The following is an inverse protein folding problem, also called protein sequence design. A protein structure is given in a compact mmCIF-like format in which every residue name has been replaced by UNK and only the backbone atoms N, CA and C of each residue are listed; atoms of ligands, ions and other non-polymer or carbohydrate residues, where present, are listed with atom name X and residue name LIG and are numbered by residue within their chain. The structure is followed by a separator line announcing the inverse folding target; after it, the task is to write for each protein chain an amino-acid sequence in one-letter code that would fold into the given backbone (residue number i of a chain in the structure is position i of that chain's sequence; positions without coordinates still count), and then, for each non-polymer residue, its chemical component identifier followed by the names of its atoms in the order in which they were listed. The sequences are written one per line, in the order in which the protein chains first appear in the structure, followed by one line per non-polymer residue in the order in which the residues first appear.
data_IF_922328879810
#
_entry.id   IF_922328879810
#
_cell.length_a   1.000
_cell.length_b   1.000
_cell.length_c   1.000
_cell.angle_alpha   90.00
_cell.angle_beta   90.00
_cell.angle_gamma   90.00
#
_symmetry.space_group_name_H-M   'P 1'
#
loop_
_entity.id
_entity.type
_entity.pdbx_description
1 polymer ?
#
# COMPACT_ATOMS: atom_id res chain seq x y z
N UNK A 1 -10.05 2.15 -43.61
CA UNK A 1 -10.50 2.81 -42.21
C UNK A 1 -9.53 2.81 -41.69
N UNK A 2 -8.11 2.40 -41.46
CA UNK A 2 -7.56 1.76 -40.36
C UNK A 2 -5.87 2.58 -40.29
N UNK A 3 -5.62 3.42 -40.79
CA UNK A 3 -4.67 3.84 -40.89
C UNK A 3 -4.16 5.71 -39.53
N UNK A 4 -5.41 5.86 -38.98
CA UNK A 4 -5.16 7.55 -38.12
C UNK A 4 -4.54 6.59 -36.83
N UNK A 5 -4.96 5.60 -36.18
CA UNK A 5 -4.62 5.37 -34.65
C UNK A 5 -3.10 5.81 -34.09
N UNK A 6 -2.01 5.59 -35.42
CA UNK A 6 -0.73 5.21 -35.10
C UNK A 6 0.02 6.43 -34.78
N UNK A 7 -0.89 7.88 -34.83
CA UNK A 7 -0.34 8.52 -35.01
C UNK A 7 -0.29 9.54 -33.59
N UNK A 8 -1.59 9.63 -33.25
CA UNK A 8 -2.17 9.49 -31.67
C UNK A 8 -1.25 8.99 -30.49
N UNK A 9 -0.79 7.61 -30.77
CA UNK A 9 -0.46 6.99 -29.69
C UNK A 9 1.07 7.35 -29.40
N UNK A 10 1.93 8.24 -31.19
CA UNK A 10 2.87 8.68 -30.47
C UNK A 10 3.34 9.89 -30.12
N UNK A 11 1.99 10.56 -29.72
CA UNK A 11 1.67 12.57 -29.60
C UNK A 11 1.54 11.96 -27.79
N UNK A 12 1.09 10.88 -27.33
CA UNK A 12 0.29 10.53 -26.11
C UNK A 12 1.46 10.26 -25.08
N UNK A 13 2.70 9.37 -26.16
CA UNK A 13 4.26 9.54 -25.59
C UNK A 13 4.87 10.31 -25.02
N UNK A 14 4.56 11.35 -25.63
CA UNK A 14 5.62 12.73 -25.97
C UNK A 14 4.94 14.31 -25.04
N UNK A 15 3.74 13.90 -24.65
CA UNK A 15 3.35 14.65 -23.82
C UNK A 15 2.83 14.35 -22.39
N UNK A 16 2.59 12.88 -22.20
CA UNK A 16 2.55 12.18 -21.12
C UNK A 16 4.27 11.95 -20.51
N UNK A 17 5.11 12.92 -20.25
CA UNK A 17 6.66 12.38 -19.66
C UNK A 17 6.04 11.87 -18.25
N UNK A 18 6.55 10.55 -18.39
CA UNK A 18 6.77 9.76 -17.03
C UNK A 18 5.82 9.81 -15.86
N UNK A 19 4.19 9.65 -16.15
CA UNK A 19 3.16 10.05 -14.96
C UNK A 19 3.08 9.18 -14.11
N UNK A 20 4.09 8.80 -13.06
CA UNK A 20 3.80 7.96 -11.89
C UNK A 20 2.68 7.94 -11.07
N UNK A 21 1.44 7.67 -11.22
CA UNK A 21 0.24 7.56 -11.03
C UNK A 21 0.55 6.92 -9.71
N UNK A 22 0.48 7.58 -8.93
CA UNK A 22 0.82 7.17 -7.29
C UNK A 22 -0.53 6.76 -7.02
N UNK A 23 -0.67 5.73 -6.21
CA UNK A 23 -2.15 4.84 -6.01
C UNK A 23 -2.09 4.81 -4.73
N UNK A 24 -3.17 4.66 -3.93
CA UNK A 24 -3.50 5.10 -2.48
C UNK A 24 -4.46 3.79 -2.11
N UNK A 25 -4.17 2.82 -1.13
CA UNK A 25 -4.06 2.24 -1.22
C UNK A 25 -5.16 2.55 0.71
N UNK A 26 -5.92 2.12 0.81
CA UNK A 26 -6.84 1.99 1.95
C UNK A 26 -6.84 0.90 2.84
N UNK A 27 -6.80 0.64 3.83
CA UNK A 27 -6.80 -0.66 5.02
C UNK A 27 -7.88 -0.49 5.61
N UNK A 28 -8.97 -0.87 5.77
CA UNK A 28 -10.10 -0.92 6.99
C UNK A 28 -9.68 -2.01 8.07
N UNK A 29 -9.96 -1.57 9.38
CA UNK A 29 -9.63 -2.86 10.70
C UNK A 29 -8.15 -3.39 10.92
N UNK A 30 -6.99 -2.72 10.79
CA UNK A 30 -5.64 -3.07 10.43
C UNK A 30 -5.32 -3.99 11.84
N UNK A 31 -5.82 -3.32 13.11
CA UNK A 31 -5.99 -4.21 14.05
C UNK A 31 -6.67 -5.63 14.47
N UNK A 32 -7.18 -5.79 13.24
CA UNK A 32 -7.55 -7.36 13.26
C UNK A 32 -6.70 -8.42 12.25
N UNK A 33 -5.79 -7.78 11.82
CA UNK A 33 -4.61 -8.46 10.86
C UNK A 33 -4.01 -9.59 11.84
N UNK A 34 -4.17 -10.79 11.30
CA UNK A 34 -3.06 -11.74 11.92
C UNK A 34 -1.50 -11.38 11.44
N UNK A 35 -0.63 -11.39 12.77
CA UNK A 35 0.77 -11.28 13.18
C UNK A 35 1.47 -11.34 12.09
N UNK A 36 1.57 -12.26 11.21
CA UNK A 36 2.38 -12.86 10.20
C UNK A 36 1.81 -11.71 8.70
N UNK A 37 0.86 -11.44 8.59
CA UNK A 37 0.05 -10.78 7.25
C UNK A 37 0.66 -9.06 7.90
N UNK A 38 0.90 -8.81 9.26
CA UNK A 38 1.35 -7.33 9.06
C UNK A 38 2.65 -7.71 8.97
N UNK A 39 3.19 -8.47 9.62
CA UNK A 39 4.78 -7.91 9.10
C UNK A 39 5.20 -8.40 7.54
N UNK A 40 4.38 -9.29 6.40
CA UNK A 40 4.50 -8.98 4.86
C UNK A 40 3.87 -7.58 4.79
N UNK A 41 2.66 -6.97 5.34
CA UNK A 41 2.41 -6.02 4.89
C UNK A 41 3.42 -4.93 5.06
N UNK A 42 4.22 -4.75 6.63
CA UNK A 42 5.26 -3.81 6.43
C UNK A 42 6.58 -3.83 6.02
N UNK A 43 6.51 -5.18 4.64
CA UNK A 43 7.69 -5.04 4.02
C UNK A 43 7.24 -5.07 2.72
N UNK A 44 6.00 -4.88 2.49
CA UNK A 44 5.59 -4.30 1.24
C UNK A 44 5.50 -2.98 1.17
N UNK A 45 4.66 -2.38 2.40
CA UNK A 45 5.05 -0.52 2.53
C UNK A 45 7.01 -0.46 2.73
N UNK A 46 7.88 -0.60 3.25
CA UNK A 46 9.04 -0.34 3.09
C UNK A 46 9.76 -0.84 1.65
N UNK A 47 9.63 -1.73 1.34
CA UNK A 47 10.27 -2.23 0.18
C UNK A 47 9.83 -1.45 -0.97
N UNK A 48 8.45 -1.14 -0.83
CA UNK A 48 7.35 -0.76 -1.99
C UNK A 48 8.03 -1.68 -3.28
N UNK A 49 7.67 -3.36 -3.30
CA UNK A 49 8.31 -4.01 -4.45
C UNK A 49 6.73 -5.48 -3.67
N UNK A 50 6.17 -6.10 -4.79
CA UNK A 50 5.41 -7.09 -4.33
C UNK A 50 5.68 -8.37 -5.22
N UNK A 51 5.48 -9.66 -4.74
CA UNK A 51 5.73 -10.84 -5.51
C UNK A 51 4.18 -11.18 -5.66
N UNK A 52 3.77 -11.47 -6.91
CA UNK A 52 2.52 -12.71 -7.30
C UNK A 52 2.49 -13.49 -6.47
N UNK A 53 1.84 -14.62 -6.00
CA UNK A 53 1.24 -15.71 -5.15
C UNK A 53 1.59 -16.67 -6.40
N UNK A 54 2.77 -17.68 -6.20
CA UNK A 54 3.07 -18.72 -7.05
C UNK A 54 4.16 -18.03 -8.27
N UNK A 55 4.46 -16.79 -8.24
CA UNK A 55 5.38 -16.40 -9.08
C UNK A 55 6.84 -15.94 -8.62
N UNK A 56 7.84 -16.02 -9.06
CA UNK A 56 9.27 -15.48 -8.50
C UNK A 56 9.66 -14.27 -9.39
N UNK A 57 8.61 -13.41 -9.47
CA UNK A 57 9.03 -11.75 -9.94
C UNK A 57 8.40 -10.90 -9.14
N UNK A 58 9.41 -9.95 -8.88
CA UNK A 58 9.32 -9.12 -8.21
C UNK A 58 8.82 -7.91 -8.91
N UNK A 59 7.88 -6.74 -8.26
CA UNK A 59 7.27 -5.73 -8.86
C UNK A 59 7.51 -4.78 -8.09
N UNK A 60 7.76 -3.35 -8.60
CA UNK A 60 8.33 -1.75 -7.89
C UNK A 60 6.98 -1.59 -8.30
N UNK A 61 6.36 -1.08 -7.00
CA UNK A 61 4.70 -0.54 -7.01
C UNK A 61 5.49 0.91 -6.13
N UNK A 62 4.10 1.42 -6.47
CA UNK A 62 4.43 3.35 -6.44
C UNK A 62 2.71 3.58 -5.68
N UNK A 63 2.88 3.33 -4.25
CA UNK A 63 1.70 3.59 -3.73
C UNK A 63 1.53 4.23 -2.16
N UNK A 64 1.14 4.89 -1.37
CA UNK A 64 0.48 5.27 -0.06
C UNK A 64 -0.52 4.67 0.63
N UNK A 65 -0.20 4.27 1.35
CA UNK A 65 -1.26 3.49 2.34
C UNK A 65 -2.03 4.26 3.56
N UNK A 66 -3.04 4.56 3.58
CA UNK A 66 -4.07 5.24 4.70
C UNK A 66 -4.68 3.77 5.32
N UNK A 67 -4.39 3.45 6.78
CA UNK A 67 -4.95 2.82 7.13
C UNK A 67 -5.97 3.16 8.47
N UNK A 68 -7.22 2.71 8.97
CA UNK A 68 -8.00 2.81 9.65
C UNK A 68 -8.55 1.50 10.67
N UNK A 69 -8.95 2.12 11.83
CA UNK A 69 -9.43 0.47 12.77
C UNK A 69 -10.04 1.47 14.06
N UNK A 70 -10.74 0.48 14.16
CA UNK A 70 -12.12 0.42 15.83
C UNK A 70 -11.02 0.34 17.28
N UNK A 71 -10.19 -0.72 17.11
CA UNK A 71 -9.53 -1.37 18.30
C UNK A 71 -8.77 -0.25 18.62
N UNK A 72 -8.18 -0.29 19.95
CA UNK A 72 -7.09 0.71 20.64
C UNK A 72 -5.62 -0.31 20.16
N UNK A 73 -5.22 0.03 19.22
CA UNK A 73 -4.03 -0.49 18.77
C UNK A 73 -2.86 -0.53 20.04
N UNK A 74 -2.83 0.37 21.18
CA UNK A 74 -2.13 0.19 21.64
C UNK A 74 -2.27 -0.95 22.70
N UNK A 75 -3.38 -0.98 23.03
CA UNK A 75 -4.24 -2.14 23.86
C UNK A 75 -3.75 -4.00 23.42
N UNK A 76 -4.03 -3.67 22.31
CA UNK A 76 -4.01 -5.06 21.03
C UNK A 76 -2.24 -5.21 21.10
N UNK A 77 -1.39 -4.39 20.92
CA UNK A 77 0.15 -4.46 21.72
C UNK A 77 0.41 -4.96 23.09
N UNK A 78 0.07 -5.11 23.87
CA UNK A 78 -0.28 -5.40 25.16
C UNK A 78 -0.65 -6.66 25.41
N UNK A 79 -1.29 -7.26 24.04
CA UNK A 79 -2.22 -8.63 24.28
C UNK A 79 -1.32 -9.34 23.65
N UNK A 80 -0.43 -8.62 23.11
CA UNK A 80 0.77 -9.47 21.86
C UNK A 80 -0.53 -9.73 20.53
N UNK A 81 -1.43 -9.04 20.07
CA UNK A 81 -2.16 -9.41 18.76
C UNK A 81 -1.89 -8.16 17.93
N UNK A 82 -1.17 -7.27 18.17
CA UNK A 82 -0.64 -6.28 17.46
C UNK A 82 0.48 -6.19 17.67
N UNK A 83 1.62 -6.08 16.44
CA UNK A 83 3.41 -5.69 16.27
C UNK A 83 3.88 -4.60 17.22
N UNK A 84 4.58 -4.23 17.58
CA UNK A 84 4.56 -3.02 18.44
C UNK A 84 6.02 -2.62 16.99
N UNK A 85 6.51 -2.87 16.37
CA UNK A 85 7.12 -2.62 15.23
C UNK A 85 6.07 -2.15 13.75
N UNK A 86 4.85 -2.36 13.98
CA UNK A 86 4.08 -1.98 12.66
C UNK A 86 4.01 -0.52 13.61
N UNK A 87 2.93 -0.74 14.77
CA UNK A 87 2.72 0.60 15.80
C UNK A 87 3.62 1.83 15.46
N UNK A 88 4.32 1.46 15.57
CA UNK A 88 5.96 3.01 15.67
C UNK A 88 6.29 3.52 14.40
N UNK A 89 6.17 2.23 13.59
CA UNK A 89 5.62 3.23 12.25
C UNK A 89 5.43 3.62 11.23
N UNK A 90 3.69 4.17 11.65
CA UNK A 90 3.03 4.78 11.46
C UNK A 90 2.98 5.92 12.07
N UNK A 91 3.76 7.31 11.27
CA UNK A 91 4.41 8.42 11.44
C UNK A 91 3.51 9.24 11.62
N UNK A 92 2.21 8.88 11.13
CA UNK A 92 0.89 9.79 12.01
C UNK A 92 -0.38 8.79 12.11
N UNK A 93 -0.67 8.85 13.11
CA UNK A 93 -2.18 8.78 13.53
C UNK A 93 -3.06 9.38 13.72
N UNK A 94 -3.93 9.62 13.39
CA UNK A 94 -5.18 10.72 13.53
C UNK A 94 -6.01 10.26 14.66
N UNK A 95 -6.81 10.53 16.00
CA UNK A 95 -7.57 9.82 16.34
C UNK A 95 -9.12 10.51 16.23
N UNK A 96 -10.22 10.48 15.50
CA UNK A 96 -11.14 10.70 15.75
C UNK A 96 -12.42 10.22 16.56
N UNK A 97 -12.73 11.23 17.51
CA UNK A 97 -13.42 11.14 18.85
C UNK A 97 -14.49 10.77 18.10
N UNK A 98 -15.17 9.92 18.57
CA UNK A 98 -16.76 9.15 18.16
C UNK A 98 -17.64 9.67 19.06
#
# INVERSE_FOLDING_TARGET
MRRKLGRLKRHWKRTHGSGHSQWHFVLDEIGKLFLDLQAKLLRVIQEKEVMRVGGNKIIKVNFRVIAATNKNLLREVEKGHFRQDHFYRFNYHFTYPL
#
